data_IF_307637631106
#
_entry.id   IF_307637631106
#
_cell.length_a   1.000
_cell.length_b   1.000
_cell.length_c   1.000
_cell.angle_alpha   90.00
_cell.angle_beta   90.00
_cell.angle_gamma   90.00
#
_symmetry.space_group_name_H-M   'P 1'
#
loop_
_entity.id
_entity.type
_entity.pdbx_description
1 polymer ?
#
# COMPACT_ATOMS: atom_id res chain seq x y z
N UNK A 1 -9.15 5.38 -8.99
CA UNK A 1 -8.81 7.12 -8.05
C UNK A 1 -7.59 7.14 -7.87
N UNK A 2 -7.86 8.70 -8.85
CA UNK A 2 -6.47 9.60 -9.14
C UNK A 2 -6.44 10.56 -8.04
N UNK A 3 -5.14 10.81 -6.79
CA UNK A 3 -4.62 10.88 -6.06
C UNK A 3 -3.51 12.23 -6.69
N UNK A 4 -4.05 13.85 -5.73
CA UNK A 4 -2.99 14.21 -6.04
C UNK A 4 -1.88 13.87 -6.29
N UNK A 5 -0.77 14.70 -7.44
CA UNK A 5 0.53 14.35 -7.74
C UNK A 5 0.86 12.98 -8.40
N UNK A 6 -0.45 12.34 -9.22
CA UNK A 6 -0.40 11.25 -10.25
C UNK A 6 -0.81 10.11 -9.80
N UNK A 7 -0.42 9.98 -8.43
CA UNK A 7 -0.80 8.71 -7.64
C UNK A 7 -1.53 8.26 -8.41
N UNK A 8 -1.94 6.61 -8.77
CA UNK A 8 -3.00 5.55 -9.17
C UNK A 8 -3.20 4.36 -7.87
N UNK A 9 -3.92 4.40 -7.82
CA UNK A 9 -4.25 3.30 -6.91
C UNK A 9 -5.07 1.92 -7.64
N UNK A 10 -4.32 0.67 -7.25
CA UNK A 10 -4.91 -0.17 -8.61
C UNK A 10 -6.08 -0.88 -7.99
N UNK A 11 -6.72 -1.01 -6.83
CA UNK A 11 -8.03 -1.43 -6.47
C UNK A 11 -8.89 -0.86 -4.99
N UNK A 12 -9.86 -0.11 -4.43
CA UNK A 12 -10.15 -0.07 -3.64
C UNK A 12 -11.45 -0.53 -3.05
N UNK A 13 -11.77 -1.44 -2.19
CA UNK A 13 -13.01 -1.84 -2.09
C UNK A 13 -13.52 -1.63 -0.57
N UNK A 14 -15.14 -1.22 -1.07
CA UNK A 14 -15.92 -0.77 -0.02
C UNK A 14 -15.15 0.47 0.88
N UNK A 15 -14.84 1.16 0.21
CA UNK A 15 -14.30 2.58 0.82
C UNK A 15 -13.39 2.39 2.12
N UNK A 16 -13.04 1.28 2.23
CA UNK A 16 -12.35 1.11 3.62
C UNK A 16 -10.79 0.17 3.00
N UNK A 17 -10.92 -0.43 2.26
CA UNK A 17 -9.15 -1.10 2.22
C UNK A 17 -8.78 -0.98 0.44
N UNK A 18 -7.27 -0.45 0.52
CA UNK A 18 -6.56 -0.29 -0.45
C UNK A 18 -5.78 -1.49 -1.15
N UNK A 19 -6.20 -2.22 -2.34
CA UNK A 19 -5.63 -3.39 -2.48
C UNK A 19 -4.05 -2.88 -3.41
N UNK A 20 -3.43 -3.12 -3.15
CA UNK A 20 -2.00 -3.33 -4.43
C UNK A 20 -1.29 -4.35 -4.97
N UNK A 21 -1.27 -4.57 -6.03
CA UNK A 21 -0.98 -5.97 -6.11
C UNK A 21 0.80 -5.78 -7.26
N UNK A 22 1.31 -6.63 -6.85
CA UNK A 22 2.90 -6.74 -7.29
C UNK A 22 2.74 -8.43 -8.22
N UNK A 23 3.86 -8.06 -9.00
CA UNK A 23 4.68 -9.24 -9.44
C UNK A 23 5.93 -9.39 -9.51
N UNK A 24 6.73 -9.17 -8.10
CA UNK A 24 7.96 -8.91 -8.13
C UNK A 24 8.72 -10.59 -7.05
N UNK A 25 10.04 -10.44 -7.41
CA UNK A 25 10.51 -11.56 -6.66
C UNK A 25 10.38 -11.17 -5.45
N UNK A 26 10.96 -10.75 -4.34
CA UNK A 26 10.74 -10.05 -3.13
C UNK A 26 9.68 -8.98 -2.69
N UNK A 27 9.07 -8.74 -1.74
CA UNK A 27 8.56 -7.35 -1.27
C UNK A 27 9.22 -6.30 -0.60
N UNK A 28 9.72 -5.51 -0.78
CA UNK A 28 10.44 -4.83 -0.66
C UNK A 28 10.03 -3.32 0.50
N UNK A 29 10.40 -3.12 1.53
CA UNK A 29 10.09 -1.60 2.30
C UNK A 29 9.23 -0.72 1.24
N UNK A 30 10.28 -0.39 -0.13
CA UNK A 30 9.16 0.93 -0.66
C UNK A 30 8.09 0.26 -1.38
N UNK A 31 7.58 -0.78 -1.44
CA UNK A 31 6.19 -1.45 -1.86
C UNK A 31 5.00 -0.63 -0.08
N UNK A 32 5.56 -1.09 0.79
CA UNK A 32 4.72 -1.21 1.73
C UNK A 32 4.23 0.65 2.05
N UNK A 33 6.02 1.44 1.72
CA UNK A 33 5.93 2.63 2.05
C UNK A 33 4.64 3.57 0.97
N UNK A 34 4.99 2.92 -0.44
CA UNK A 34 3.92 3.34 -1.11
C UNK A 34 2.45 3.04 -0.86
N UNK A 35 2.18 2.08 -0.55
CA UNK A 35 0.59 2.04 -0.12
C UNK A 35 0.30 2.25 1.40
N UNK A 36 1.15 2.69 2.12
CA UNK A 36 1.19 3.43 3.53
C UNK A 36 0.93 5.36 3.14
N UNK A 37 1.28 5.38 2.10
CA UNK A 37 1.05 7.21 1.40
C UNK A 37 0.01 7.37 1.03
N UNK A 38 -0.79 6.46 0.51
CA UNK A 38 -1.79 6.15 0.27
C UNK A 38 -3.21 6.23 1.43
N UNK A 39 -3.22 5.57 2.23
CA UNK A 39 -3.70 5.32 3.53
C UNK A 39 -3.45 6.75 4.39
N UNK A 40 -2.42 7.47 4.31
CA UNK A 40 -2.59 8.73 4.72
C UNK A 40 -2.88 9.87 4.06
N UNK A 41 -3.44 9.56 2.24
CA UNK A 41 -3.83 10.52 1.50
C UNK A 41 -5.18 10.04 1.47
N UNK A 42 -5.50 8.94 1.53
CA UNK A 42 -7.01 8.86 1.50
C UNK A 42 -7.92 8.51 3.03
N UNK A 43 -7.11 8.36 3.83
CA UNK A 43 -7.52 8.22 5.53
C UNK A 43 -8.27 6.98 5.66
N UNK A 44 -7.96 5.84 4.85
CA UNK A 44 -8.75 4.69 4.45
C UNK A 44 -7.66 3.70 6.19
N UNK A 45 -8.46 2.64 6.61
CA UNK A 45 -8.04 2.40 7.94
C UNK A 45 -7.16 1.17 7.44
N UNK A 46 -7.08 0.77 6.61
CA UNK A 46 -6.47 -0.39 5.58
C UNK A 46 -6.11 -0.78 4.49
N UNK A 47 -4.37 -1.51 4.21
CA UNK A 47 -4.01 -1.46 2.79
C UNK A 47 -3.74 -3.19 2.67
N UNK A 48 -4.02 -3.73 1.84
CA UNK A 48 -3.18 -5.09 1.41
C UNK A 48 -2.40 -5.17 0.16
N UNK A 49 -0.95 -5.16 0.50
CA UNK A 49 -0.05 -5.49 -0.58
C UNK A 49 0.08 -6.68 -0.95
N UNK A 50 -0.41 -7.39 -2.22
CA UNK A 50 -0.17 -8.84 -2.84
C UNK A 50 0.83 -8.77 -3.65
N UNK A 51 1.37 -9.93 -3.38
CA UNK A 51 2.53 -10.42 -4.72
C UNK A 51 1.78 -11.49 -4.93
N UNK A 52 1.78 -11.96 -5.91
CA UNK A 52 1.16 -12.28 -7.23
C UNK A 52 2.64 -13.71 -7.70
N UNK A 53 4.16 -13.42 -7.29
CA UNK A 53 4.70 -14.10 -7.76
C UNK A 53 5.28 -14.58 -6.65
N UNK A 54 4.72 -16.24 -5.92
CA UNK A 54 5.05 -16.81 -5.14
C UNK A 54 3.71 -18.27 -5.38
N UNK A 55 3.84 -19.00 -4.74
CA UNK A 55 3.69 -20.39 -5.42
C UNK A 55 2.12 -20.44 -4.25
N UNK A 56 2.17 -19.64 -3.29
CA UNK A 56 0.90 -19.93 -2.32
C UNK A 56 0.40 -18.64 -2.18
N UNK A 57 -0.55 -17.98 -2.60
CA UNK A 57 -1.04 -16.47 -2.63
C UNK A 57 -0.34 -16.02 -0.87
N UNK A 58 -1.11 -16.87 -0.13
CA UNK A 58 -0.92 -16.20 1.39
C UNK A 58 0.40 -15.80 1.98
N UNK A 59 1.42 -16.47 1.43
CA UNK A 59 2.57 -16.42 1.28
C UNK A 59 3.19 -14.95 0.77
N UNK A 60 2.21 -14.19 -0.03
CA UNK A 60 2.71 -12.59 -1.23
C UNK A 60 2.01 -11.82 -0.20
N UNK A 61 0.91 -11.94 0.68
CA UNK A 61 0.19 -10.83 1.39
C UNK A 61 1.15 -10.28 2.58
N UNK A 62 0.52 -8.96 2.45
CA UNK A 62 1.08 -8.15 3.48
C UNK A 62 -0.05 -7.17 4.07
N UNK A 63 -0.19 -7.12 5.08
CA UNK A 63 -1.27 -6.07 5.69
C UNK A 63 -1.10 -4.94 6.52
N UNK A 64 -1.66 -3.81 6.26
CA UNK A 64 -0.98 -2.28 6.54
C UNK A 64 -2.14 -2.00 7.63
N UNK A 65 -2.50 -1.09 8.70
CA UNK A 65 -3.18 -0.68 9.32
C UNK A 65 -2.50 0.77 9.62
N UNK A 66 -4.02 2.03 9.47
CA UNK A 66 -3.23 3.19 9.16
C UNK A 66 -4.11 2.94 10.55
N UNK A 67 -3.65 3.99 11.67
CA UNK A 67 -4.59 5.02 12.53
C UNK A 67 -4.09 6.27 12.76
N UNK A 68 -4.96 7.19 12.23
CA UNK A 68 -5.03 8.66 12.14
C UNK A 68 -4.22 9.22 13.30
N UNK A 69 -4.83 8.88 14.78
CA UNK A 69 -3.66 9.17 16.12
C UNK A 69 -2.44 8.90 16.47
N UNK A 70 -1.77 7.90 15.83
CA UNK A 70 -0.05 6.93 15.25
C UNK A 70 0.09 7.46 14.14
N UNK A 71 -0.23 8.44 13.24
CA UNK A 71 0.25 8.08 12.21
C UNK A 71 1.59 7.88 11.91
N UNK A 72 1.70 6.72 10.33
CA UNK A 72 3.58 6.44 10.31
C UNK A 72 4.36 7.92 10.19
N UNK A 73 5.48 7.77 10.36
CA UNK A 73 6.47 8.61 9.58
C UNK A 73 6.70 8.50 8.22
N UNK A 74 6.43 10.19 7.82
CA UNK A 74 6.36 9.91 6.27
C UNK A 74 7.59 9.11 5.50
N UNK A 75 7.43 8.47 4.42
CA UNK A 75 8.09 7.73 4.35
C UNK A 75 9.51 8.42 3.28
N UNK A 76 10.33 8.62 3.75
CA UNK A 76 11.72 9.57 2.95
C UNK A 76 11.45 9.08 1.27
N UNK A 77 10.71 9.49 0.71
CA UNK A 77 10.88 9.62 -1.12
C UNK A 77 12.53 9.99 -0.47
N UNK A 78 13.34 9.78 -1.46
CA UNK A 78 14.85 9.60 -1.71
C UNK A 78 14.97 9.72 -3.23
N UNK A 79 14.10 10.92 -3.95
CA UNK A 79 13.88 10.87 -5.29
C UNK A 79 15.52 11.45 -5.74
N UNK A 80 16.12 10.50 -6.35
CA UNK A 80 17.57 10.95 -6.96
C UNK A 80 17.01 10.82 -8.11
#
# INVERSE_FOLDING_TARGET
>A
MHLECGYRLDVVVGSCLIVEVKAVERLLPVHEAQALTYLRLTRLPAALVVNFNVAVLRHGLRRLSYNPNHPFPPPRLHVT
#
